data_IF_902655066577
#
_entry.id   IF_902655066577
#
_cell.length_a   1.000
_cell.length_b   1.000
_cell.length_c   1.000
_cell.angle_alpha   90.00
_cell.angle_beta   90.00
_cell.angle_gamma   90.00
#
_symmetry.space_group_name_H-M   'P 1'
#
loop_
_entity.id
_entity.type
_entity.pdbx_description
1 polymer ?
#
# COMPACT_ATOMS: atom_id res chain seq x y z
N UNK A 1 6.04 -4.09 -25.83
CA UNK A 1 6.60 -2.69 -25.48
C UNK A 1 6.26 -1.66 -24.41
N UNK A 2 5.07 -2.49 -23.74
CA UNK A 2 4.48 -1.96 -22.85
C UNK A 2 4.58 -1.66 -21.43
N UNK A 3 5.89 -2.29 -21.12
CA UNK A 3 6.47 -2.70 -19.95
C UNK A 3 7.32 -1.40 -19.29
N UNK A 4 7.61 -1.09 -20.05
CA UNK A 4 8.52 0.20 -19.84
C UNK A 4 7.36 1.85 -19.26
N UNK A 5 6.59 2.07 -20.19
CA UNK A 5 5.87 3.11 -19.76
C UNK A 5 5.41 2.47 -18.96
N UNK A 6 4.40 1.84 -18.38
CA UNK A 6 3.50 1.27 -17.13
C UNK A 6 4.34 1.49 -15.67
N UNK A 7 5.61 1.00 -15.75
CA UNK A 7 6.56 1.23 -14.71
C UNK A 7 6.98 2.69 -14.83
N UNK A 8 7.43 3.37 -15.42
CA UNK A 8 7.45 4.89 -15.58
C UNK A 8 6.59 5.49 -14.60
N UNK A 9 5.44 5.49 -15.12
CA UNK A 9 4.12 5.62 -14.25
C UNK A 9 4.06 5.72 -12.52
N UNK A 10 4.29 4.12 -12.53
CA UNK A 10 3.79 3.11 -11.26
C UNK A 10 4.82 3.50 -10.28
N UNK A 11 6.30 3.70 -10.41
CA UNK A 11 7.48 3.99 -9.62
C UNK A 11 7.04 5.88 -9.17
N UNK A 12 6.59 6.47 -10.11
CA UNK A 12 6.33 7.91 -9.61
C UNK A 12 4.55 7.90 -8.89
N UNK A 13 4.22 7.06 -9.13
CA UNK A 13 2.79 6.97 -8.59
C UNK A 13 3.00 6.36 -7.05
N UNK A 14 3.68 5.03 -6.74
CA UNK A 14 4.55 4.63 -5.83
C UNK A 14 4.94 5.37 -4.50
N UNK A 15 6.30 6.34 -4.96
CA UNK A 15 6.83 7.32 -4.62
C UNK A 15 5.91 8.53 -3.41
N UNK A 16 5.20 8.71 -4.45
CA UNK A 16 3.38 9.52 -3.60
C UNK A 16 2.84 8.60 -2.72
N UNK A 17 2.81 7.43 -2.66
CA UNK A 17 2.39 7.02 -1.68
C UNK A 17 2.98 6.52 -0.51
N UNK A 18 4.16 6.43 -0.61
CA UNK A 18 5.51 6.51 0.12
C UNK A 18 5.52 7.65 1.16
N UNK A 19 5.65 8.50 0.22
CA UNK A 19 5.90 10.10 1.09
C UNK A 19 4.13 10.41 1.71
N UNK A 20 3.04 9.51 1.79
CA UNK A 20 2.01 9.61 1.93
C UNK A 20 1.58 8.68 3.34
N UNK A 21 2.16 8.06 3.31
CA UNK A 21 2.44 6.76 4.31
C UNK A 21 3.69 7.66 5.34
N UNK A 22 4.79 7.90 4.99
CA UNK A 22 5.52 8.77 5.77
C UNK A 22 4.67 10.04 6.81
N UNK A 23 3.70 10.50 6.31
CA UNK A 23 2.99 11.12 6.66
C UNK A 23 2.27 10.96 7.80
N UNK A 24 2.09 9.51 8.38
CA UNK A 24 0.87 9.07 9.19
C UNK A 24 2.08 8.88 9.96
N UNK A 25 3.69 8.20 10.09
CA UNK A 25 3.93 7.86 11.23
C UNK A 25 4.98 9.51 11.27
N UNK A 26 4.82 10.05 12.71
CA UNK A 26 5.07 11.73 13.15
C UNK A 26 6.24 11.29 14.44
N UNK A 27 6.07 10.10 15.08
CA UNK A 27 7.01 9.74 16.13
C UNK A 27 6.43 8.20 16.54
N UNK A 28 7.71 8.12 17.04
CA UNK A 28 7.71 5.97 17.31
C UNK A 28 6.11 5.78 18.07
N UNK A 29 5.95 6.50 18.66
CA UNK A 29 4.13 6.08 19.15
C UNK A 29 3.21 6.45 18.58
N UNK A 30 3.41 6.85 17.36
CA UNK A 30 2.35 7.03 16.13
C UNK A 30 1.88 5.83 15.47
N UNK A 31 0.70 5.24 15.49
CA UNK A 31 0.21 4.18 14.96
C UNK A 31 -0.63 4.50 13.84
N UNK A 32 -0.65 3.50 13.28
CA UNK A 32 -1.67 4.21 12.07
C UNK A 32 -1.46 2.99 10.71
N UNK A 33 -2.64 3.12 9.64
CA UNK A 33 -2.85 2.03 8.66
C UNK A 33 -2.30 2.94 7.51
N UNK A 34 -2.09 2.03 6.16
CA UNK A 34 -2.03 2.50 4.89
C UNK A 34 -2.92 1.59 4.39
N UNK A 35 -4.13 2.00 3.69
CA UNK A 35 -5.07 1.06 2.86
C UNK A 35 -5.01 1.98 1.57
N UNK A 36 -4.53 0.91 0.33
CA UNK A 36 -4.30 1.26 -1.21
C UNK A 36 -5.52 0.32 -1.52
N UNK A 37 -6.02 1.59 -2.25
CA UNK A 37 -7.50 1.38 -2.83
C UNK A 37 -7.56 1.13 -4.39
N UNK A 38 -7.06 -0.07 -5.06
CA UNK A 38 -7.01 -0.68 -6.59
C UNK A 38 -6.61 -1.62 -6.75
N UNK A 39 -7.69 -2.24 -8.04
CA UNK A 39 -7.22 -3.94 -8.28
C UNK A 39 -5.87 -3.50 -8.77
N UNK A 40 -5.04 -2.84 -8.88
CA UNK A 40 -4.17 -2.49 -9.52
C UNK A 40 -3.14 -3.35 -8.99
N UNK A 41 -3.15 -2.73 -7.52
CA UNK A 41 -2.15 -3.78 -6.17
C UNK A 41 -2.37 -4.91 -6.34
N UNK A 42 -3.19 -5.52 -7.28
CA UNK A 42 -3.38 -7.28 -7.11
C UNK A 42 -2.33 -7.73 -8.14
N UNK A 43 -2.04 -7.10 -8.64
CA UNK A 43 -0.79 -7.65 -10.02
C UNK A 43 0.49 -7.29 -9.71
N UNK A 44 1.09 -8.99 -10.04
CA UNK A 44 2.67 -8.98 -10.17
C UNK A 44 3.21 -7.81 -9.97
N UNK A 45 3.07 -7.21 -10.95
CA UNK A 45 4.12 -5.85 -11.20
C UNK A 45 4.25 -4.54 -10.09
N UNK A 46 2.51 -4.83 -9.13
CA UNK A 46 2.40 -4.05 -8.26
C UNK A 46 2.89 -4.31 -6.92
N UNK A 47 2.85 -5.50 -6.60
CA UNK A 47 2.92 -6.38 -5.83
C UNK A 47 4.77 -6.42 -5.40
N UNK A 48 5.51 -6.32 -6.17
CA UNK A 48 7.13 -6.81 -6.64
C UNK A 48 7.44 -5.11 -6.18
N UNK A 49 6.75 -4.09 -5.81
CA UNK A 49 7.34 -2.98 -5.75
C UNK A 49 6.67 -2.05 -4.28
N UNK A 50 5.91 -2.92 -3.52
CA UNK A 50 5.43 -2.79 -2.31
C UNK A 50 6.44 -3.18 -1.45
N UNK A 51 6.93 -2.79 -0.34
CA UNK A 51 8.11 -3.14 0.25
C UNK A 51 7.56 -4.57 1.88
N UNK A 52 8.12 -5.71 1.29
CA UNK A 52 7.90 -6.68 2.22
C UNK A 52 7.68 -6.57 3.52
N UNK A 53 8.46 -5.55 4.26
CA UNK A 53 8.17 -4.95 5.52
C UNK A 53 7.15 -4.43 5.58
N UNK A 54 5.97 -4.15 4.69
CA UNK A 54 4.62 -3.67 4.74
C UNK A 54 3.90 -4.53 5.71
N UNK A 55 4.20 -5.75 5.49
CA UNK A 55 2.97 -7.15 5.85
C UNK A 55 1.86 -6.67 4.89
N UNK A 56 1.34 -6.31 4.01
CA UNK A 56 0.13 -5.75 3.30
C UNK A 56 -0.62 -7.21 3.59
N UNK A 57 -2.09 -6.63 3.82
CA UNK A 57 -3.16 -7.95 3.81
C UNK A 57 -4.33 -7.50 3.08
N UNK A 58 -4.63 -8.56 1.72
CA UNK A 58 -5.62 -8.16 1.14
C UNK A 58 -7.01 -8.60 1.46
N UNK A 59 -7.65 -7.55 1.06
CA UNK A 59 -9.10 -7.27 1.66
C UNK A 59 -10.34 -7.29 0.85
N UNK A 60 -11.20 -7.29 0.46
CA UNK A 60 -11.93 -8.00 -0.18
C UNK A 60 -13.56 -6.78 -0.03
N UNK A 61 -13.60 -6.11 0.86
CA UNK A 61 -14.84 -5.62 1.57
C UNK A 61 -14.93 -4.82 2.90
N UNK A 62 -15.46 -3.99 3.29
CA UNK A 62 -15.67 -3.06 4.48
C UNK A 62 -15.53 -4.00 5.61
N UNK A 63 -16.27 -4.96 5.70
CA UNK A 63 -16.19 -6.02 6.71
C UNK A 63 -15.19 -6.39 7.10
N UNK A 64 -13.86 -7.18 6.28
CA UNK A 64 -12.44 -7.73 6.29
C UNK A 64 -11.61 -6.38 6.54
N UNK A 65 -11.88 -5.31 6.25
CA UNK A 65 -10.94 -4.27 6.60
C UNK A 65 -11.43 -3.86 7.49
N UNK A 66 -12.40 -3.48 8.38
CA UNK A 66 -12.87 -3.76 10.04
C UNK A 66 -12.18 -4.48 10.64
N UNK A 67 -12.57 -5.70 10.22
CA UNK A 67 -11.71 -6.52 10.95
C UNK A 67 -9.98 -7.05 11.58
N UNK A 68 -9.61 -6.01 9.81
CA UNK A 68 -8.20 -6.08 9.88
C UNK A 68 -7.86 -4.87 10.75
N UNK A 69 -8.39 -3.88 10.41
CA UNK A 69 -7.87 -2.74 11.63
C UNK A 69 -8.13 -3.00 13.26
N UNK A 70 -9.47 -3.59 13.36
CA UNK A 70 -9.12 -4.20 14.60
C UNK A 70 -8.17 -4.91 15.36
N UNK A 71 -7.62 -5.57 14.54
CA UNK A 71 -6.82 -6.92 15.36
C UNK A 71 -5.24 -5.98 15.36
N UNK A 72 -4.88 -4.80 14.84
CA UNK A 72 -4.29 -4.41 14.45
C UNK A 72 -3.69 -3.76 15.82
N UNK A 73 -3.77 -4.20 16.73
CA UNK A 73 -3.01 -3.63 18.75
C UNK A 73 -1.75 -3.49 18.74
#
# INVERSE_FOLDING_TARGET
MDGGFEYAYMYPGFNKVQQAAGRVIRSEEDRGFVVLIDDRYLRPEYTEIVPEEWNTKIVNNDDELAEAIQTFG
#
